data_IF_642414240767
#
_entry.id   IF_642414240767
#
_cell.length_a   1.000
_cell.length_b   1.000
_cell.length_c   1.000
_cell.angle_alpha   90.00
_cell.angle_beta   90.00
_cell.angle_gamma   90.00
#
_symmetry.space_group_name_H-M   'P 1'
#
loop_
_entity.id
_entity.type
_entity.pdbx_description
1 polymer ?
#
# COMPACT_ATOMS: atom_id res chain seq x y z
N UNK A 1 -12.46 16.06 32.91
CA UNK A 1 -12.43 15.15 31.78
C UNK A 1 -12.72 15.31 30.55
N UNK A 2 -12.77 16.66 30.09
CA UNK A 2 -12.66 16.43 28.75
C UNK A 2 -11.20 16.31 27.84
N UNK A 3 -10.29 16.27 28.73
CA UNK A 3 -9.08 16.32 28.13
C UNK A 3 -8.64 14.44 27.79
N UNK A 4 -9.63 13.75 28.58
CA UNK A 4 -9.53 12.26 28.73
C UNK A 4 -9.97 12.12 27.52
N UNK A 5 -11.23 12.70 26.65
CA UNK A 5 -11.54 11.81 25.60
C UNK A 5 -11.29 12.79 23.83
N UNK A 6 -10.25 13.39 24.33
CA UNK A 6 -9.36 14.07 24.02
C UNK A 6 -8.15 13.17 23.35
N UNK A 7 -8.03 12.49 24.59
CA UNK A 7 -6.18 12.13 24.66
C UNK A 7 -6.94 10.29 23.63
N UNK A 8 -7.82 10.22 23.93
CA UNK A 8 -9.02 8.89 23.53
C UNK A 8 -8.88 8.78 21.53
N UNK A 9 -9.37 9.97 21.59
CA UNK A 9 -9.50 10.35 20.25
C UNK A 9 -8.60 10.32 19.39
N UNK A 10 -7.44 11.42 19.98
CA UNK A 10 -5.65 11.13 19.27
C UNK A 10 -5.47 10.11 18.84
N UNK A 11 -5.31 8.72 19.78
CA UNK A 11 -5.08 7.39 20.12
C UNK A 11 -5.74 6.34 18.76
N UNK A 12 -6.86 6.92 19.15
CA UNK A 12 -8.06 6.05 17.37
C UNK A 12 -7.76 6.99 16.66
N UNK A 13 -7.18 8.15 16.09
CA UNK A 13 -6.92 8.15 14.98
C UNK A 13 -5.77 7.76 14.52
N UNK A 14 -4.47 7.04 15.30
CA UNK A 14 -3.74 6.74 14.91
C UNK A 14 -3.89 5.20 14.29
N UNK A 15 -4.50 4.08 14.66
CA UNK A 15 -4.90 3.11 14.26
C UNK A 15 -5.19 2.80 12.39
N UNK A 16 -6.11 4.20 12.14
CA UNK A 16 -6.16 4.07 10.60
C UNK A 16 -5.37 4.50 9.37
N UNK A 17 -3.81 4.78 10.50
CA UNK A 17 -2.87 5.46 9.04
C UNK A 17 -1.94 4.09 8.75
N UNK A 18 -2.01 2.65 9.17
CA UNK A 18 -1.70 1.75 8.67
C UNK A 18 -1.86 0.36 8.42
N UNK A 19 -3.21 0.76 7.40
CA UNK A 19 -4.16 -0.47 7.05
C UNK A 19 -3.60 -0.55 5.21
N UNK A 20 -3.23 -1.44 4.79
CA UNK A 20 -2.74 -1.80 3.30
C UNK A 20 -3.41 -3.00 2.90
N UNK A 21 -4.88 -2.38 2.76
CA UNK A 21 -5.60 -3.43 2.01
C UNK A 21 -6.09 -2.87 0.66
N UNK A 22 -5.20 -3.49 -0.28
CA UNK A 22 -5.49 -3.34 -1.94
C UNK A 22 -6.39 -3.72 -2.90
N UNK A 23 -6.83 -2.89 -3.25
CA UNK A 23 -7.66 -4.02 -4.72
C UNK A 23 -6.94 -3.06 -6.12
N UNK A 24 -7.34 -3.99 -7.32
CA UNK A 24 -6.93 -3.52 -8.27
C UNK A 24 -8.27 -3.71 -9.53
N UNK A 25 -8.31 -2.10 -9.52
CA UNK A 25 -9.18 -1.62 -10.20
C UNK A 25 -8.91 -2.25 -11.78
N UNK A 26 -10.27 -2.37 -12.72
CA UNK A 26 -10.12 -2.42 -14.15
C UNK A 26 -9.42 -1.55 -15.17
N UNK A 27 -10.12 -0.36 -14.49
CA UNK A 27 -9.99 0.40 -15.26
C UNK A 27 -9.39 1.92 -14.64
N UNK A 28 -8.31 2.25 -15.53
CA UNK A 28 -7.22 3.55 -14.68
C UNK A 28 -7.80 4.69 -14.03
N UNK A 29 -9.01 5.11 -14.72
CA UNK A 29 -9.49 6.05 -14.29
C UNK A 29 -10.62 6.27 -12.56
N UNK A 30 -10.62 5.06 -12.36
CA UNK A 30 -10.95 4.22 -10.97
C UNK A 30 -9.35 4.36 -9.89
N UNK A 31 -8.17 4.55 -10.35
CA UNK A 31 -7.02 4.42 -9.46
C UNK A 31 -6.90 5.33 -9.22
N UNK A 32 -6.14 5.49 -7.69
CA UNK A 32 -5.57 6.08 -7.08
C UNK A 32 -4.01 6.16 -7.20
N UNK A 33 -3.46 4.91 -7.77
CA UNK A 33 -2.27 4.88 -7.84
C UNK A 33 -1.64 4.28 -8.86
N UNK A 34 -1.18 4.63 -9.89
CA UNK A 34 -0.84 3.92 -11.36
C UNK A 34 0.63 2.97 -10.65
N UNK A 35 0.68 1.76 -10.94
CA UNK A 35 1.69 0.26 -10.51
C UNK A 35 2.12 0.01 -11.61
N UNK A 36 3.48 -0.16 -11.40
CA UNK A 36 3.95 -0.81 -13.25
C UNK A 36 5.42 -1.59 -12.14
N UNK A 37 5.16 -2.71 -12.35
CA UNK A 37 5.41 -4.23 -11.62
C UNK A 37 7.09 -4.28 -12.76
N UNK A 38 8.07 -3.70 -11.86
CA UNK A 38 9.63 -4.12 -12.18
C UNK A 38 10.38 -5.39 -12.19
N UNK A 39 11.05 -5.92 -13.66
CA UNK A 39 12.02 -7.13 -13.32
C UNK A 39 12.84 -7.64 -12.19
N UNK A 40 13.71 -6.56 -11.69
CA UNK A 40 14.11 -6.21 -11.19
C UNK A 40 14.27 -5.56 -9.62
N UNK A 41 14.50 -5.75 -8.52
CA UNK A 41 14.55 -5.32 -7.11
C UNK A 41 14.60 -4.04 -6.78
N UNK A 42 16.43 -3.74 -7.27
CA UNK A 42 17.15 -2.79 -7.20
C UNK A 42 16.14 -1.64 -8.23
N UNK A 43 15.02 -1.89 -8.44
CA UNK A 43 14.81 -0.90 -9.69
C UNK A 43 13.17 -0.30 -9.40
N UNK A 44 12.68 -0.82 -7.92
CA UNK A 44 11.37 -0.81 -7.77
C UNK A 44 11.76 0.56 -6.71
N UNK A 45 10.41 1.21 -6.73
CA UNK A 45 10.45 2.24 -5.58
C UNK A 45 9.93 1.70 -3.87
N UNK A 46 9.15 0.42 -4.14
CA UNK A 46 8.50 -0.34 -2.96
C UNK A 46 8.78 -1.20 -3.02
N UNK A 47 9.19 -2.61 -2.75
CA UNK A 47 9.32 -3.99 -2.09
C UNK A 47 7.94 -4.76 -2.06
N UNK A 48 7.59 -5.33 -2.52
CA UNK A 48 5.97 -5.53 -2.00
C UNK A 48 5.62 -7.10 -1.65
N UNK A 49 5.15 -7.49 -0.27
CA UNK A 49 5.18 -8.65 -0.25
C UNK A 49 3.58 -8.95 0.17
N UNK A 50 2.98 -9.76 -0.44
CA UNK A 50 1.94 -10.53 -0.55
C UNK A 50 1.11 -11.07 0.30
N UNK A 51 0.46 -10.67 1.40
CA UNK A 51 0.01 -11.53 2.96
C UNK A 51 -1.04 -12.01 2.53
N UNK A 52 -0.94 -13.72 2.96
CA UNK A 52 -2.16 -14.21 3.13
C UNK A 52 -3.54 -13.96 4.20
N UNK A 53 -3.27 -13.02 5.22
CA UNK A 53 -3.91 -12.92 6.00
C UNK A 53 -4.38 -11.08 6.30
N UNK A 54 -5.33 -10.94 6.09
CA UNK A 54 -5.32 -8.94 7.18
C UNK A 54 -4.42 -8.56 8.47
N UNK A 55 -4.82 -9.80 8.86
CA UNK A 55 -4.09 -9.29 10.07
C UNK A 55 -2.44 -9.25 10.08
N UNK A 56 -1.96 -9.49 8.93
CA UNK A 56 -0.61 -9.29 8.50
C UNK A 56 -0.47 -8.28 8.08
N UNK A 57 -1.00 -7.46 7.71
CA UNK A 57 -0.88 -5.94 7.43
C UNK A 57 -0.62 -4.84 8.91
N UNK A 58 0.38 -4.11 8.38
CA UNK A 58 0.63 -3.43 9.53
C UNK A 58 0.79 -1.80 9.32
N UNK A 59 1.70 -1.26 9.30
CA UNK A 59 2.67 0.05 8.62
C UNK A 59 2.67 0.19 7.36
N UNK A 60 2.89 0.77 6.41
CA UNK A 60 2.84 0.99 4.80
C UNK A 60 4.12 1.22 4.96
N UNK A 61 4.62 -0.39 5.00
CA UNK A 61 5.97 -1.35 4.81
C UNK A 61 6.11 -2.45 4.10
N UNK A 62 5.06 -1.90 2.49
CA UNK A 62 5.46 -2.89 1.66
C UNK A 62 4.44 -3.99 2.00
N UNK A 63 3.75 -4.52 2.77
CA UNK A 63 2.98 -5.91 2.92
C UNK A 63 1.25 -5.06 2.70
N UNK A 64 1.14 -5.80 2.07
CA UNK A 64 -0.35 -6.11 0.83
C UNK A 64 -1.09 -7.01 1.31
N UNK A 65 -2.13 -6.80 1.38
CA UNK A 65 -3.12 -7.27 1.38
C UNK A 65 -4.16 -7.66 -0.03
N UNK A 66 -4.58 -8.27 -0.74
CA UNK A 66 -5.41 -7.93 -1.79
C UNK A 66 -6.85 -8.71 -1.33
N UNK A 67 -7.76 -7.18 -1.40
CA UNK A 67 -9.41 -7.75 -1.68
C UNK A 67 -9.91 -8.02 -2.43
N UNK A 68 -10.84 -8.68 -2.22
CA UNK A 68 -11.66 -9.05 -3.57
C UNK A 68 -12.98 -8.44 -3.95
N UNK A 69 -13.18 -7.00 -2.88
CA UNK A 69 -14.22 -6.34 -3.07
C UNK A 69 -13.57 -4.81 -3.32
N UNK A 70 -13.99 -3.80 -3.93
CA UNK A 70 -13.54 -2.72 -3.66
C UNK A 70 -13.79 -1.79 -2.61
N UNK A 71 -14.85 -2.04 -2.20
CA UNK A 71 -15.45 -1.05 -0.77
C UNK A 71 -14.48 -1.68 0.31
N UNK A 72 -13.60 -2.56 0.40
CA UNK A 72 -12.98 -3.18 1.84
C UNK A 72 -11.28 -2.56 1.46
N UNK A 73 -11.26 -1.77 0.18
CA UNK A 73 -9.60 -1.73 -0.01
C UNK A 73 -9.27 -0.40 0.79
N UNK A 74 -8.20 -0.40 1.42
CA UNK A 74 -7.34 1.16 1.66
C UNK A 74 -7.44 1.87 0.27
N UNK A 75 -6.78 1.59 -0.13
CA UNK A 75 -5.98 2.02 -1.75
C UNK A 75 -6.71 1.05 -2.77
N UNK A 76 -6.81 2.14 -3.92
CA UNK A 76 -7.40 1.30 -5.54
C UNK A 76 -6.28 1.66 -6.22
N UNK A 77 -5.61 0.57 -6.82
CA UNK A 77 -4.31 0.77 -7.69
C UNK A 77 -5.20 0.22 -9.25
N UNK A 78 -4.48 0.50 -10.01
CA UNK A 78 -4.41 0.07 -11.87
C UNK A 78 -2.65 -0.15 -12.30
N UNK A 79 -2.22 -1.94 -12.31
CA UNK A 79 -1.69 -1.94 -13.37
C UNK A 79 -1.41 -1.59 -14.31
N UNK A 80 -0.48 -1.08 -14.89
CA UNK A 80 -0.10 -0.29 -16.12
C UNK A 80 0.90 -1.11 -17.00
N UNK A 81 0.99 -1.04 -17.74
CA UNK A 81 1.77 -2.10 -18.57
C UNK A 81 3.31 -0.87 -19.30
N UNK A 82 3.15 0.10 -19.13
CA UNK A 82 4.80 0.66 -19.07
C UNK A 82 4.96 1.78 -18.30
N UNK A 83 6.17 1.28 -17.80
CA UNK A 83 6.85 1.94 -16.79
C UNK A 83 6.55 3.55 -16.43
N UNK A 84 6.56 4.29 -17.63
CA UNK A 84 6.76 5.76 -18.14
C UNK A 84 5.05 6.27 -17.21
N UNK A 85 4.52 5.25 -17.58
CA UNK A 85 2.76 5.81 -16.67
C UNK A 85 2.25 5.59 -15.44
N UNK A 86 3.16 4.80 -14.80
CA UNK A 86 3.53 4.61 -13.69
C UNK A 86 3.59 5.71 -12.51
N UNK A 87 3.09 5.44 -11.11
CA UNK A 87 3.10 6.43 -10.20
C UNK A 87 4.39 5.87 -9.30
N UNK A 88 3.86 4.44 -9.24
CA UNK A 88 4.97 3.63 -8.05
C UNK A 88 5.38 2.36 -8.82
N UNK A 89 6.56 1.84 -8.48
CA UNK A 89 7.41 0.73 -9.13
C UNK A 89 7.53 0.07 -8.25
N UNK A 90 6.94 -1.62 -8.37
CA UNK A 90 6.62 -2.21 -7.25
C UNK A 90 7.98 -3.41 -8.03
N UNK A 91 7.99 -3.89 -6.58
CA UNK A 91 8.62 -5.74 -7.03
C UNK A 91 7.92 -6.43 -5.98
N UNK A 92 7.60 -7.62 -6.68
CA UNK A 92 6.90 -8.78 -5.11
C UNK A 92 8.13 -9.29 -5.03
N UNK A 93 8.35 -9.71 -3.88
CA UNK A 93 9.56 -9.73 -3.31
C UNK A 93 8.25 -11.69 -2.29
N UNK A 94 9.68 -12.63 -2.12
CA UNK A 94 9.23 -13.67 -1.92
C UNK A 94 8.85 -13.95 -0.57
N UNK A 95 9.81 -12.85 0.41
CA UNK A 95 10.04 -13.51 1.80
C UNK A 95 9.59 -11.89 2.38
N UNK A 96 8.96 -11.78 3.51
CA UNK A 96 8.37 -10.79 4.61
C UNK A 96 9.49 -9.91 4.50
N UNK A 97 10.34 -10.27 5.11
CA UNK A 97 11.72 -9.88 5.55
C UNK A 97 12.09 -8.53 4.70
N UNK A 98 11.93 -9.09 3.79
CA UNK A 98 12.78 -8.08 2.64
C UNK A 98 11.68 -7.10 1.84
N UNK A 99 10.29 -7.30 2.21
CA UNK A 99 9.31 -6.13 1.83
C UNK A 99 10.12 -4.26 2.66
N UNK A 100 9.79 -3.93 1.53
CA UNK A 100 9.97 -2.01 2.24
C UNK A 100 10.03 -0.95 0.89
N UNK A 101 10.32 0.07 1.57
CA UNK A 101 10.39 0.97 0.80
C UNK A 101 12.23 1.22 0.12
N UNK A 102 12.40 1.37 -1.24
CA UNK A 102 13.66 1.63 -1.66
C UNK A 102 13.77 3.56 -1.78
N UNK A 103 12.50 3.88 -2.07
CA UNK A 103 12.19 5.25 -2.51
C UNK A 103 11.15 5.90 -1.44
N UNK A 104 11.42 6.49 -0.23
CA UNK A 104 10.97 6.70 0.63
C UNK A 104 10.00 8.17 0.28
N UNK A 105 10.71 8.95 -1.02
CA UNK A 105 9.78 9.98 -1.64
C UNK A 105 8.31 9.37 -2.31
N UNK A 106 8.52 8.32 -2.02
CA UNK A 106 6.82 8.48 -2.80
C UNK A 106 6.35 7.23 -1.42
N UNK A 107 6.52 7.16 -0.43
CA UNK A 107 5.59 6.92 0.39
C UNK A 107 4.38 7.18 1.11
N UNK A 108 4.43 8.86 0.34
CA UNK A 108 3.13 9.36 0.85
C UNK A 108 1.80 8.67 -0.21
N UNK A 109 2.07 8.42 -1.32
CA UNK A 109 1.41 7.79 -2.32
C UNK A 109 0.33 6.49 -1.53
N UNK A 110 0.62 5.74 -0.55
CA UNK A 110 -0.08 4.75 -0.05
C UNK A 110 -0.36 5.42 1.35
N UNK A 111 -0.83 6.33 1.52
CA UNK A 111 -1.25 6.61 2.87
C UNK A 111 -2.40 7.51 2.61
#
# INVERSE_FOLDING_TARGET
MKKLYLLIFLIFSLFFVNAQKIFSVKYESRAEVKVFVVDYESRADLKVYKVKYESQIGKNDGKWFFVDYESRADIKIFFVDYESRADLKVFFVEYESRAGWNDNSKKHLLY
#
